data_IF_084041294442
#
_entry.id   IF_084041294442
#
_cell.length_a   1.000
_cell.length_b   1.000
_cell.length_c   1.000
_cell.angle_alpha   90.00
_cell.angle_beta   90.00
_cell.angle_gamma   90.00
#
_symmetry.space_group_name_H-M   'P 1'
#
loop_
_entity.id
_entity.type
_entity.pdbx_description
1 polymer ?
#
# COMPACT_ATOMS: atom_id res chain seq x y z
N UNK A 1 -8.77 -12.55 8.70
CA UNK A 1 -8.79 -11.77 9.71
C UNK A 1 -9.28 -10.83 9.21
N UNK A 2 -8.82 -9.81 8.08
CA UNK A 2 -9.32 -8.41 7.38
C UNK A 2 -10.72 -8.80 6.93
N UNK A 3 -10.53 -9.48 5.80
CA UNK A 3 -12.18 -9.74 5.06
C UNK A 3 -13.33 -9.55 6.18
N UNK A 4 -12.85 -10.47 6.85
CA UNK A 4 -13.63 -11.11 8.09
C UNK A 4 -14.38 -9.81 9.09
N UNK A 5 -13.22 -8.97 9.30
CA UNK A 5 -13.65 -7.51 10.06
C UNK A 5 -14.52 -6.93 9.41
N UNK A 6 -13.67 -6.49 7.26
CA UNK A 6 -14.82 -5.49 7.00
C UNK A 6 -16.01 -6.29 6.94
N UNK A 7 -16.38 -7.23 6.86
CA UNK A 7 -17.98 -7.64 7.21
C UNK A 7 -18.17 -7.49 8.24
N UNK A 8 -18.17 -7.25 9.32
CA UNK A 8 -18.79 -6.86 10.67
C UNK A 8 -19.07 -5.03 10.42
N UNK A 9 -18.25 -4.51 9.54
CA UNK A 9 -18.00 -3.03 9.74
C UNK A 9 -18.95 -2.51 7.94
N UNK A 10 -19.39 -3.16 6.66
CA UNK A 10 -19.31 -2.47 5.88
C UNK A 10 -20.73 -1.74 5.56
N UNK A 11 -21.50 -2.04 6.72
CA UNK A 11 -22.53 -0.93 7.02
C UNK A 11 -22.16 0.32 7.46
N UNK A 12 -20.81 1.03 8.22
CA UNK A 12 -20.67 2.03 8.66
C UNK A 12 -19.66 2.88 7.93
N UNK A 13 -19.15 3.69 8.25
CA UNK A 13 -17.27 4.48 7.64
C UNK A 13 -16.60 4.17 8.44
N UNK A 14 -15.52 3.02 7.67
CA UNK A 14 -14.14 2.52 8.78
C UNK A 14 -13.07 3.24 8.01
N UNK A 15 -11.83 3.19 8.71
CA UNK A 15 -10.21 3.18 8.33
C UNK A 15 -9.90 1.69 8.63
N UNK A 16 -9.14 1.01 7.74
CA UNK A 16 -9.16 -0.16 8.03
C UNK A 16 -7.23 -0.07 7.07
N UNK A 17 -6.35 -0.50 8.27
CA UNK A 17 -5.04 -0.54 7.94
C UNK A 17 -4.35 -2.15 8.16
N UNK A 18 -4.03 -2.64 6.95
CA UNK A 18 -4.06 -3.49 6.31
C UNK A 18 -2.14 -3.84 6.22
N UNK A 19 -1.03 -4.21 7.27
CA UNK A 19 -0.04 -4.33 7.06
C UNK A 19 0.12 -5.72 6.70
N UNK A 20 0.68 -6.01 5.33
CA UNK A 20 1.32 -7.40 4.80
C UNK A 20 3.00 -7.07 5.13
N UNK A 21 3.43 -8.57 6.23
CA UNK A 21 4.68 -9.07 6.38
C UNK A 21 5.23 -9.37 5.38
N UNK A 22 4.86 -9.95 4.61
CA UNK A 22 5.10 -10.62 2.64
C UNK A 22 6.24 -9.36 2.31
N UNK A 23 7.66 -10.29 1.77
CA UNK A 23 8.68 -9.07 0.89
C UNK A 23 9.56 -9.00 1.84
N UNK A 24 9.58 -9.81 2.94
CA UNK A 24 10.48 -9.60 4.12
C UNK A 24 11.48 -10.93 4.05
N UNK A 25 12.42 -10.60 4.14
CA UNK A 25 13.90 -11.80 4.56
C UNK A 25 13.14 -12.46 5.48
N UNK A 26 13.77 -13.84 5.56
CA UNK A 26 14.00 -14.53 4.41
C UNK A 26 12.50 -14.66 2.96
N UNK A 27 12.90 -14.92 2.33
CA UNK A 27 11.62 -14.97 1.31
C UNK A 27 11.54 -16.10 1.19
N UNK A 28 9.97 -16.89 1.58
CA UNK A 28 9.75 -17.95 1.61
C UNK A 28 7.96 -17.56 1.12
N UNK A 29 7.58 -16.95 -0.05
CA UNK A 29 6.44 -17.29 -0.80
C UNK A 29 5.57 -18.77 -0.66
N UNK A 30 4.59 -18.59 -0.30
CA UNK A 30 3.45 -19.24 -0.04
C UNK A 30 3.08 -20.26 -1.36
N UNK A 31 2.82 -21.67 -1.73
CA UNK A 31 2.34 -21.98 -2.82
C UNK A 31 1.00 -21.55 -3.52
N UNK A 32 1.14 -20.92 -4.60
CA UNK A 32 1.97 -21.99 -5.86
C UNK A 32 3.08 -20.79 -6.26
N UNK A 33 3.40 -19.81 -5.60
CA UNK A 33 3.94 -18.78 -5.66
C UNK A 33 5.93 -19.03 -5.54
N UNK A 34 5.70 -19.96 -4.21
CA UNK A 34 7.28 -20.84 -4.25
C UNK A 34 7.50 -20.99 -5.68
N UNK A 35 6.96 -22.27 -6.02
CA UNK A 35 6.92 -22.99 -7.68
C UNK A 35 7.36 -22.18 -7.94
N UNK A 36 6.46 -21.08 -8.90
CA UNK A 36 6.57 -20.32 -9.80
C UNK A 36 7.28 -19.46 -9.70
N UNK A 37 7.60 -19.01 -9.06
CA UNK A 37 9.16 -17.87 -8.73
C UNK A 37 10.46 -18.44 -7.79
N UNK A 38 10.31 -19.77 -7.71
CA UNK A 38 11.62 -20.92 -7.62
C UNK A 38 13.01 -20.26 -7.45
N UNK A 39 13.09 -19.53 -8.32
CA UNK A 39 14.37 -18.33 -8.49
C UNK A 39 14.39 -16.97 -8.34
N UNK A 40 13.64 -16.48 -7.95
CA UNK A 40 12.76 -14.95 -7.33
C UNK A 40 12.17 -14.86 -6.53
N UNK A 41 12.23 -15.61 -5.12
CA UNK A 41 11.11 -15.85 -4.07
C UNK A 41 10.47 -14.65 -3.58
N UNK A 42 11.53 -13.44 -3.62
CA UNK A 42 11.55 -11.87 -3.35
C UNK A 42 10.12 -11.33 -4.26
N UNK A 43 10.07 -11.84 -5.43
CA UNK A 43 9.05 -11.46 -6.86
C UNK A 43 8.05 -12.16 -6.77
N UNK A 44 8.36 -13.61 -5.84
CA UNK A 44 6.74 -14.68 -5.33
C UNK A 44 6.37 -14.32 -4.08
N UNK A 45 6.91 -13.52 -3.35
CA UNK A 45 6.64 -12.64 -1.86
C UNK A 45 5.06 -11.46 -2.46
N UNK A 46 5.83 -10.59 -3.49
CA UNK A 46 5.23 -9.42 -4.23
C UNK A 46 3.71 -10.31 -4.92
N UNK A 47 4.02 -11.42 -5.45
CA UNK A 47 2.96 -12.08 -6.26
C UNK A 47 1.83 -12.47 -5.37
N UNK A 48 2.32 -12.80 -4.16
CA UNK A 48 1.36 -13.75 -2.93
C UNK A 48 0.52 -12.57 -2.46
N UNK A 49 1.65 -11.03 -2.24
CA UNK A 49 0.68 -10.06 -1.98
C UNK A 49 -0.21 -9.20 -2.44
N UNK A 50 0.15 -8.89 -4.29
CA UNK A 50 -0.71 -8.67 -4.88
C UNK A 50 -2.23 -9.41 -5.14
N UNK A 51 -1.80 -10.68 -4.78
CA UNK A 51 -3.24 -11.47 -4.65
C UNK A 51 -4.01 -11.57 -3.70
N UNK A 52 -3.46 -10.96 -2.44
CA UNK A 52 -3.84 -10.41 -0.93
C UNK A 52 -4.96 -9.10 -0.92
N UNK A 53 -3.96 -8.64 -2.10
CA UNK A 53 -5.07 -7.06 -2.24
C UNK A 53 -5.91 -7.10 -3.39
N UNK A 54 -5.79 -8.00 -4.30
CA UNK A 54 -6.98 -8.70 -5.09
C UNK A 54 -7.98 -9.01 -4.73
N UNK A 55 -7.80 -9.95 -3.44
CA UNK A 55 -9.19 -10.17 -2.59
C UNK A 55 -9.56 -9.41 -2.19
N UNK A 56 -8.97 -8.42 -1.47
CA UNK A 56 -9.54 -6.98 -0.74
C UNK A 56 -10.21 -6.10 -1.60
N UNK A 57 -10.08 -5.94 -3.13
CA UNK A 57 -10.44 -5.45 -3.93
C UNK A 57 -11.87 -5.97 -4.80
N UNK A 58 -12.05 -6.98 -5.00
CA UNK A 58 -12.61 -8.04 -4.87
C UNK A 58 -13.74 -8.17 -3.88
N UNK A 59 -13.57 -7.70 -2.31
CA UNK A 59 -14.27 -8.10 -1.43
C UNK A 59 -15.32 -6.40 -1.75
N UNK A 60 -14.30 -5.51 -1.68
CA UNK A 60 -15.00 -4.38 -1.90
C UNK A 60 -15.71 -4.37 -3.11
N UNK A 61 -15.76 -4.85 -4.18
CA UNK A 61 -16.20 -4.87 -5.39
C UNK A 61 -17.58 -5.71 -5.02
N UNK A 62 -17.61 -6.66 -4.74
CA UNK A 62 -19.04 -7.21 -4.74
C UNK A 62 -19.93 -6.37 -3.62
N UNK A 63 -19.68 -6.44 -2.78
CA UNK A 63 -20.36 -5.06 -1.72
C UNK A 63 -20.36 -4.32 -1.92
N UNK A 64 -20.48 -3.68 -3.66
CA UNK A 64 -20.65 -2.38 -3.48
C UNK A 64 -19.99 -1.26 -3.08
N UNK A 65 -19.00 -1.33 -2.13
CA UNK A 65 -17.93 -0.73 -1.22
C UNK A 65 -16.86 -0.24 -2.10
N UNK A 66 -16.61 -0.47 -3.07
CA UNK A 66 -15.02 0.14 -3.82
C UNK A 66 -15.46 1.44 -4.48
N UNK A 67 -15.98 1.68 -5.25
CA UNK A 67 -16.95 3.22 -5.45
C UNK A 67 -17.22 4.42 -4.18
N UNK A 68 -17.04 3.75 -3.07
CA UNK A 68 -17.11 4.96 -2.09
C UNK A 68 -15.58 4.31 -0.96
N UNK A 69 -14.66 4.21 -1.48
CA UNK A 69 -13.65 3.70 -0.44
C UNK A 69 -12.34 3.95 -1.02
N UNK A 70 -12.16 5.21 -0.27
CA UNK A 70 -10.13 5.28 -1.09
C UNK A 70 -9.54 4.19 0.06
N UNK A 71 -8.56 3.62 -1.36
CA UNK A 71 -7.45 2.94 -1.12
C UNK A 71 -6.12 3.37 -1.68
N UNK A 72 -5.01 3.41 -0.37
CA UNK A 72 -4.01 3.64 -0.33
C UNK A 72 -2.57 2.42 -0.38
N UNK A 73 -2.44 2.00 -1.17
CA UNK A 73 -1.09 0.94 -0.99
C UNK A 73 0.28 1.85 -1.36
N UNK A 74 1.18 1.88 0.05
CA UNK A 74 2.46 2.60 0.12
C UNK A 74 3.50 1.35 0.97
N UNK A 75 4.60 1.27 0.19
CA UNK A 75 5.63 0.91 0.83
C UNK A 75 6.49 1.45 2.13
N UNK A 76 6.29 0.83 3.32
CA UNK A 76 7.13 1.37 3.94
C UNK A 76 8.40 1.95 4.17
N UNK A 77 9.18 0.66 3.17
CA UNK A 77 10.78 0.66 2.95
C UNK A 77 10.99 0.31 1.37
N UNK A 78 11.90 -0.03 0.66
CA UNK A 78 12.61 -0.68 -0.53
C UNK A 78 13.19 -1.95 -0.14
N UNK A 79 13.68 -2.67 -1.14
CA UNK A 79 14.43 -3.48 -0.63
C UNK A 79 15.74 -3.50 -1.65
N UNK A 80 17.31 -3.39 -0.95
CA UNK A 80 18.34 -3.59 -2.05
C UNK A 80 18.82 -4.13 -3.12
N UNK A 81 18.08 -5.82 -2.70
CA UNK A 81 18.26 -6.84 -3.15
C UNK A 81 19.70 -6.53 -3.97
N UNK A 82 20.96 -6.71 -2.93
CA UNK A 82 22.64 -6.45 -3.20
C UNK A 82 22.85 -5.22 -4.00
N UNK A 83 22.22 -4.47 -4.12
CA UNK A 83 22.15 -3.02 -4.84
C UNK A 83 23.23 -2.34 -3.45
N UNK A 84 24.20 -1.56 -3.86
CA UNK A 84 25.09 -1.12 -2.80
C UNK A 84 25.96 -1.90 -2.20
N UNK A 85 25.92 -3.45 -2.33
CA UNK A 85 26.35 -4.24 -1.66
C UNK A 85 25.61 -4.79 0.06
N UNK A 86 24.35 -4.16 -0.09
CA UNK A 86 23.34 -4.38 0.76
C UNK A 86 22.27 -5.60 0.38
N UNK A 87 22.34 -6.90 1.05
CA UNK A 87 21.55 -7.88 0.64
C UNK A 87 20.06 -7.78 1.06
N UNK A 88 19.86 -6.89 1.68
CA UNK A 88 18.42 -6.79 2.06
C UNK A 88 17.42 -5.48 2.47
N UNK A 89 17.36 -4.71 3.86
CA UNK A 89 17.58 -3.04 3.34
C UNK A 89 18.19 -3.03 5.34
N UNK A 90 17.90 -1.51 5.68
CA UNK A 90 17.98 -1.42 6.87
C UNK A 90 19.42 -0.59 7.40
N UNK A 91 20.30 -0.77 6.48
CA UNK A 91 21.88 -0.07 7.05
C UNK A 91 22.11 0.70 6.53
N UNK A 92 21.54 1.03 4.83
CA UNK A 92 21.87 2.41 4.11
C UNK A 92 20.56 3.15 3.71
N UNK A 93 20.61 4.27 2.95
CA UNK A 93 19.41 5.17 2.91
C UNK A 93 19.35 5.65 1.12
N UNK A 94 19.79 4.68 0.21
CA UNK A 94 19.85 4.53 -0.89
C UNK A 94 18.49 4.16 -1.59
N UNK A 95 18.11 5.32 -2.85
CA UNK A 95 17.10 5.12 -3.39
C UNK A 95 16.26 3.40 -3.33
N UNK A 96 16.97 2.38 -3.56
CA UNK A 96 16.67 1.20 -3.51
C UNK A 96 15.60 0.92 -2.05
N UNK A 97 15.91 1.69 -0.94
CA UNK A 97 15.37 1.28 0.02
C UNK A 97 14.47 2.45 0.62
N UNK A 98 14.68 4.20 0.12
CA UNK A 98 13.84 5.07 0.32
C UNK A 98 12.75 5.05 -1.01
N UNK A 99 12.93 4.99 -2.24
CA UNK A 99 11.78 5.17 -3.02
C UNK A 99 10.77 3.86 -3.33
N UNK A 100 9.91 3.92 -2.21
CA UNK A 100 8.85 3.13 -2.22
C UNK A 100 7.51 3.79 -2.86
N UNK A 101 6.63 2.54 -3.72
CA UNK A 101 5.25 2.79 -4.14
C UNK A 101 4.39 3.50 -3.31
N UNK A 102 3.90 4.22 -4.34
CA UNK A 102 2.86 4.86 -3.24
C UNK A 102 1.37 5.38 -4.42
N UNK A 103 0.31 4.49 -4.28
CA UNK A 103 -0.65 4.62 -5.00
C UNK A 103 -2.14 4.74 -4.54
N UNK A 104 -2.85 5.54 -5.15
CA UNK A 104 -4.09 5.76 -4.70
C UNK A 104 -4.74 6.09 -5.26
N UNK A 105 -6.22 5.00 -4.75
CA UNK A 105 -7.26 4.92 -6.02
C UNK A 105 -8.12 5.50 -4.98
N UNK A 106 -9.29 6.87 -5.49
CA UNK A 106 -10.48 7.46 -5.00
C UNK A 106 -11.51 6.71 -5.74
N UNK A 107 -12.50 7.41 -5.16
CA UNK A 107 -14.26 7.84 -5.90
C UNK A 107 -14.17 8.87 -6.87
N UNK A 108 -13.12 9.80 -6.73
CA UNK A 108 -13.07 10.80 -7.56
C UNK A 108 -13.00 10.86 -8.94
N UNK A 109 -13.59 11.19 -9.61
CA UNK A 109 -13.10 11.20 -11.34
C UNK A 109 -11.83 12.34 -11.67
N UNK A 110 -12.21 13.69 -11.14
CA UNK A 110 -11.11 14.55 -10.64
C UNK A 110 -9.70 13.92 -11.06
N UNK A 111 -9.14 13.17 -9.92
CA UNK A 111 -7.96 12.35 -9.79
C UNK A 111 -7.81 10.91 -10.40
N UNK A 112 -8.47 10.81 -11.31
CA UNK A 112 -8.22 9.59 -11.93
C UNK A 112 -7.27 9.89 -13.07
N UNK A 113 -6.38 8.56 -13.04
CA UNK A 113 -5.21 8.15 -13.97
C UNK A 113 -4.35 9.40 -14.00
N UNK A 114 -3.97 10.18 -12.66
CA UNK A 114 -3.18 11.48 -12.56
C UNK A 114 -1.77 10.52 -12.18
N UNK A 115 -0.78 11.13 -12.56
CA UNK A 115 0.72 10.84 -11.97
C UNK A 115 1.08 11.74 -11.69
N UNK A 116 1.73 12.23 -10.11
CA UNK A 116 1.90 13.09 -9.37
C UNK A 116 3.48 12.98 -9.53
N UNK A 117 4.27 13.80 -9.67
CA UNK A 117 5.83 14.08 -9.60
C UNK A 117 6.70 14.36 -8.90
N UNK A 118 6.22 15.29 -8.66
CA UNK A 118 6.44 16.11 -6.94
C UNK A 118 7.23 14.08 -6.20
N UNK A 119 8.16 15.54 -5.51
CA UNK A 119 8.48 14.45 -3.69
C UNK A 119 7.32 14.38 -3.21
N UNK A 120 7.33 12.95 -2.82
CA UNK A 120 6.03 12.46 -1.56
C UNK A 120 6.27 12.14 -0.64
N UNK A 121 5.96 11.93 0.18
CA UNK A 121 6.86 11.32 1.62
C UNK A 121 5.53 10.04 1.91
N UNK A 122 5.54 9.45 2.87
CA UNK A 122 4.91 8.34 3.54
C UNK A 122 3.82 8.90 4.33
N UNK A 123 4.79 10.24 5.14
CA UNK A 123 3.56 11.11 6.28
C UNK A 123 2.91 11.87 5.37
N UNK A 124 3.39 12.51 4.00
CA UNK A 124 2.09 13.10 3.18
C UNK A 124 0.69 12.39 3.36
N UNK A 125 0.81 10.77 3.44
CA UNK A 125 -0.80 10.25 3.21
C UNK A 125 -1.54 10.71 4.32
N UNK A 126 -1.28 10.62 5.46
CA UNK A 126 -2.30 10.88 6.60
C UNK A 126 -2.60 13.06 6.25
N UNK A 127 -2.11 13.46 5.77
CA UNK A 127 -3.14 15.14 5.63
C UNK A 127 -3.65 14.84 4.13
N UNK A 128 -3.23 14.07 3.40
CA UNK A 128 -3.92 13.87 1.94
C UNK A 128 -5.62 13.02 2.15
N UNK A 129 -5.22 11.96 3.04
CA UNK A 129 -6.97 11.33 3.17
C UNK A 129 -7.14 12.44 4.36
N UNK A 130 -6.82 13.49 5.13
CA UNK A 130 -8.22 14.16 5.50
C UNK A 130 -8.70 14.88 4.91
N UNK A 131 -8.13 15.78 3.71
CA UNK A 131 -8.40 16.57 2.81
C UNK A 131 -9.42 15.96 1.73
N UNK A 132 -8.99 14.66 1.35
CA UNK A 132 -9.79 13.68 0.45
C UNK A 132 -11.21 13.53 1.44
N UNK A 133 -11.15 13.48 2.57
CA UNK A 133 -12.29 12.60 3.15
C UNK A 133 -13.51 14.23 4.09
N UNK A 134 -12.78 15.16 3.75
CA UNK A 134 -13.23 16.99 4.13
C UNK A 134 -13.62 16.52 5.58
N UNK A 135 -12.37 15.81 6.12
CA UNK A 135 -12.14 15.72 7.88
C UNK A 135 -11.24 16.85 8.66
N UNK A 136 -11.64 17.88 9.23
CA UNK A 136 -10.96 19.05 9.25
C UNK A 136 -9.69 18.16 10.70
N UNK A 137 -8.33 18.93 10.70
CA UNK A 137 -7.48 18.63 11.73
C UNK A 137 -6.86 19.85 11.83
N UNK A 138 -6.94 20.16 13.59
CA UNK A 138 -6.24 21.29 13.69
C UNK A 138 -5.01 21.69 14.37
N UNK A 139 -3.93 19.90 14.46
CA UNK A 139 -2.92 19.40 15.13
C UNK A 139 -1.85 19.64 14.40
N UNK A 140 -0.79 19.42 14.97
CA UNK A 140 0.55 19.47 13.99
C UNK A 140 0.95 17.67 13.01
N UNK A 141 0.57 18.29 11.81
CA UNK A 141 0.97 17.30 11.08
C UNK A 141 2.79 17.22 10.42
N UNK A 142 3.44 16.58 10.52
CA UNK A 142 4.87 16.91 9.16
C UNK A 142 4.32 16.96 7.53
N UNK A 143 3.41 15.77 7.27
CA UNK A 143 3.08 15.81 6.22
C UNK A 143 2.32 17.00 5.53
N UNK A 144 2.18 17.30 4.18
CA UNK A 144 1.45 17.93 3.40
C UNK A 144 0.36 17.33 2.61
N UNK A 145 -0.58 17.51 2.41
CA UNK A 145 -1.54 17.58 1.30
C UNK A 145 -1.18 17.08 -0.02
N UNK A 146 -1.20 16.58 -0.82
CA UNK A 146 -0.58 16.17 -2.03
C UNK A 146 -1.93 16.13 -3.14
N UNK A 147 -3.47 16.01 -2.77
CA UNK A 147 -4.53 16.69 -3.48
C UNK A 147 -3.88 17.68 -3.96
N UNK A 148 -4.07 18.05 -5.54
CA UNK A 148 -4.00 19.19 -6.28
C UNK A 148 -4.97 20.36 -6.00
#
# INVERSE_FOLDING_TARGET
HALAWLETVRSFRFFCWIHFYDAHSPYNPPEPYQTRFARRPYLGEIAFVDSQVGRIRSFLETHGLLDRTVIVAVGDHGESLGDHGESTHGFFVYDSVLRVPLLMRTPYDALRARRVTDLVRSVDVAPTLLDLLAIPFDGRIDGQSVVP
#
